data_IF_361800929545
#
_entry.id   IF_361800929545
#
_cell.length_a   1.000
_cell.length_b   1.000
_cell.length_c   1.000
_cell.angle_alpha   90.00
_cell.angle_beta   90.00
_cell.angle_gamma   90.00
#
_symmetry.space_group_name_H-M   'P 1'
#
loop_
_entity.id
_entity.type
_entity.pdbx_description
1 polymer ?
#
# COMPACT_ATOMS: atom_id res chain seq x y z
N UNK A 1 -47.63 -45.20 50.87
CA UNK A 1 -47.30 -44.25 50.41
C UNK A 1 -45.75 -44.18 50.57
N UNK A 2 -45.28 -43.64 49.55
CA UNK A 2 -43.70 -43.02 49.19
C UNK A 2 -43.15 -43.72 47.94
N UNK A 3 -43.74 -44.15 47.34
CA UNK A 3 -43.20 -44.22 45.86
C UNK A 3 -43.38 -42.88 44.79
N UNK A 4 -43.73 -41.65 44.89
CA UNK A 4 -43.90 -40.29 44.50
C UNK A 4 -42.97 -39.56 44.78
N UNK A 5 -42.11 -40.03 46.13
CA UNK A 5 -41.13 -39.16 46.79
C UNK A 5 -39.94 -38.91 45.97
N UNK A 6 -39.24 -40.00 45.30
CA UNK A 6 -38.12 -40.15 44.83
C UNK A 6 -38.47 -39.90 43.18
N UNK A 7 -39.57 -39.64 42.39
CA UNK A 7 -40.03 -39.39 41.21
C UNK A 7 -40.23 -37.75 41.30
N UNK A 8 -40.20 -36.94 42.54
CA UNK A 8 -40.92 -35.76 42.92
C UNK A 8 -39.19 -35.33 43.69
N UNK A 9 -37.97 -36.29 44.27
CA UNK A 9 -36.68 -35.56 44.42
C UNK A 9 -36.01 -36.09 43.07
N UNK A 10 -36.26 -36.59 42.08
CA UNK A 10 -35.51 -36.68 40.57
C UNK A 10 -36.28 -35.36 39.56
N UNK A 11 -36.89 -34.80 39.79
CA UNK A 11 -37.68 -34.10 39.21
C UNK A 11 -37.18 -32.62 39.32
N UNK A 12 -36.97 -32.37 40.86
CA UNK A 12 -36.37 -31.24 41.53
C UNK A 12 -34.65 -31.42 41.28
N UNK A 13 -34.13 -32.66 41.05
CA UNK A 13 -32.65 -32.59 41.02
C UNK A 13 -32.48 -32.26 39.06
N UNK A 14 -33.24 -32.69 38.71
CA UNK A 14 -33.40 -32.09 37.18
C UNK A 14 -33.22 -30.79 36.34
N UNK A 15 -34.26 -30.25 37.32
CA UNK A 15 -34.75 -28.82 37.52
C UNK A 15 -33.28 -27.86 37.88
N UNK A 16 -32.98 -28.16 38.81
CA UNK A 16 -31.69 -27.92 39.68
C UNK A 16 -30.47 -27.79 38.77
N UNK A 17 -30.47 -29.19 38.10
CA UNK A 17 -29.39 -29.34 37.06
C UNK A 17 -29.63 -28.07 35.57
N UNK A 18 -30.68 -28.27 35.06
CA UNK A 18 -31.43 -27.31 34.00
C UNK A 18 -30.78 -25.82 34.54
N UNK A 19 -31.41 -25.54 36.09
CA UNK A 19 -30.87 -24.17 36.19
C UNK A 19 -29.62 -23.66 36.88
N UNK A 20 -28.69 -24.73 37.12
CA UNK A 20 -27.25 -24.55 36.89
C UNK A 20 -26.59 -24.51 35.87
N UNK A 21 -26.86 -25.07 34.52
CA UNK A 21 -26.59 -24.76 33.04
C UNK A 21 -27.05 -23.13 33.01
N UNK A 22 -28.40 -23.29 32.93
CA UNK A 22 -28.88 -21.88 33.15
C UNK A 22 -28.04 -20.86 33.36
N UNK A 23 -27.88 -20.62 34.61
CA UNK A 23 -27.12 -19.89 35.38
C UNK A 23 -25.56 -19.27 35.13
N UNK A 24 -24.42 -20.82 34.26
CA UNK A 24 -23.57 -20.77 34.49
C UNK A 24 -23.48 -20.22 32.86
N UNK A 25 -23.02 -19.27 32.43
CA UNK A 25 -22.93 -18.64 30.50
C UNK A 25 -21.73 -18.99 30.00
N UNK A 26 -20.59 -19.66 30.94
CA UNK A 26 -19.74 -20.20 30.48
C UNK A 26 -20.02 -21.96 30.17
N UNK A 27 -21.10 -22.45 30.87
CA UNK A 27 -20.97 -23.49 29.92
C UNK A 27 -22.02 -24.05 28.28
N UNK A 28 -22.18 -23.06 27.96
CA UNK A 28 -23.34 -23.42 26.33
C UNK A 28 -22.75 -22.24 25.79
N UNK A 29 -22.07 -21.25 25.80
CA UNK A 29 -21.75 -20.03 25.03
C UNK A 29 -20.27 -19.90 25.11
N UNK A 30 -19.47 -20.89 24.56
CA UNK A 30 -18.35 -20.43 24.45
C UNK A 30 -18.31 -19.82 22.74
N UNK A 31 -18.48 -18.30 22.59
CA UNK A 31 -18.11 -17.57 21.54
C UNK A 31 -17.18 -16.60 22.43
N UNK A 32 -16.04 -16.50 21.97
CA UNK A 32 -14.66 -16.19 22.33
C UNK A 32 -14.96 -14.39 22.50
N UNK A 33 -15.69 -14.01 22.97
CA UNK A 33 -15.41 -12.27 23.03
C UNK A 33 -14.03 -11.80 22.21
N UNK A 34 -14.10 -10.86 21.46
CA UNK A 34 -12.71 -10.86 20.60
C UNK A 34 -12.48 -9.61 21.25
N UNK A 35 -11.49 -9.73 21.89
CA UNK A 35 -10.68 -8.70 22.74
C UNK A 35 -9.37 -8.27 21.75
N UNK A 36 -9.83 -6.57 21.91
CA UNK A 36 -8.66 -5.76 20.85
C UNK A 36 -7.37 -5.83 21.96
N UNK A 37 -6.37 -5.05 20.97
CA UNK A 37 -5.17 -4.96 21.65
C UNK A 37 -4.99 -4.42 22.83
N UNK A 38 -5.52 -4.40 23.86
CA UNK A 38 -5.39 -3.84 24.90
C UNK A 38 -5.59 -4.98 26.14
N UNK A 39 -6.43 -5.76 25.37
CA UNK A 39 -7.02 -7.27 26.06
C UNK A 39 -6.46 -8.05 26.08
N UNK A 40 -5.94 -8.57 24.55
CA UNK A 40 -5.11 -9.73 23.81
C UNK A 40 -3.65 -9.70 24.00
N UNK A 41 -3.27 -8.37 23.61
CA UNK A 41 -1.51 -8.14 23.17
C UNK A 41 -1.65 -8.01 21.47
N UNK A 42 -0.79 -7.29 21.63
CA UNK A 42 -0.11 -7.33 19.96
C UNK A 42 0.72 -6.32 19.09
N UNK A 43 0.58 -6.11 17.97
CA UNK A 43 1.89 -5.39 17.59
C UNK A 43 1.53 -3.86 16.93
N UNK A 44 2.17 -3.47 17.71
CA UNK A 44 2.07 -1.89 17.18
C UNK A 44 2.92 -0.87 16.03
N UNK A 45 3.11 -1.13 14.77
CA UNK A 45 3.61 -0.61 13.89
C UNK A 45 3.53 0.93 13.28
N UNK A 46 4.51 1.62 13.19
CA UNK A 46 4.68 2.66 12.20
C UNK A 46 5.68 2.82 11.26
N UNK A 47 4.89 3.02 9.70
CA UNK A 47 5.67 2.94 8.63
C UNK A 47 5.90 4.35 8.50
N UNK A 48 6.59 4.61 7.12
CA UNK A 48 6.63 5.39 6.05
C UNK A 48 7.13 5.00 5.00
N UNK A 49 5.99 5.48 3.74
CA UNK A 49 5.94 5.22 2.26
C UNK A 49 6.86 5.99 1.86
N UNK A 50 7.64 5.72 1.29
CA UNK A 50 8.44 6.24 -0.10
C UNK A 50 7.86 7.15 -1.09
N UNK A 51 7.18 7.89 -0.67
CA UNK A 51 6.45 8.95 -2.31
C UNK A 51 7.48 9.39 -3.01
N UNK A 52 8.65 9.20 -2.92
CA UNK A 52 9.73 10.22 -3.80
C UNK A 52 10.03 9.48 -4.92
N UNK A 53 10.43 8.11 -4.52
CA UNK A 53 10.36 6.90 -5.74
C UNK A 53 9.35 7.17 -6.80
N UNK A 54 8.24 7.23 -6.43
CA UNK A 54 7.15 7.26 -7.13
C UNK A 54 6.75 8.39 -7.94
N UNK A 55 7.18 9.87 -7.33
CA UNK A 55 7.30 10.72 -7.79
C UNK A 55 8.64 10.58 -9.32
N UNK A 56 9.82 9.86 -8.75
CA UNK A 56 10.69 9.96 -9.32
C UNK A 56 10.81 9.34 -10.70
N UNK A 57 9.73 8.37 -10.28
CA UNK A 57 9.41 7.40 -11.26
C UNK A 57 8.59 7.95 -13.10
N UNK A 58 7.58 8.73 -11.93
CA UNK A 58 6.54 9.81 -12.52
C UNK A 58 7.48 10.83 -13.62
N UNK A 59 8.35 11.32 -13.58
CA UNK A 59 9.62 12.26 -14.14
C UNK A 59 10.66 11.38 -14.96
N UNK A 60 10.58 10.34 -14.96
CA UNK A 60 11.80 9.90 -15.48
C UNK A 60 10.94 9.06 -16.85
N UNK A 61 9.28 8.38 -16.33
CA UNK A 61 8.37 8.20 -17.33
C UNK A 61 8.48 9.24 -18.29
N UNK A 62 7.80 10.75 -18.09
CA UNK A 62 7.40 11.85 -18.01
C UNK A 62 8.67 11.99 -18.69
N UNK A 63 10.33 12.18 -18.67
CA UNK A 63 10.85 12.28 -19.91
C UNK A 63 11.43 11.46 -20.67
N UNK A 64 10.75 10.03 -20.67
CA UNK A 64 11.08 9.32 -21.98
C UNK A 64 9.32 9.07 -22.72
N UNK A 65 8.45 9.52 -22.12
CA UNK A 65 7.09 9.94 -22.95
C UNK A 65 7.39 11.39 -24.38
N UNK A 66 8.00 12.26 -23.36
CA UNK A 66 8.68 13.12 -24.23
C UNK A 66 9.77 13.33 -25.30
N UNK A 67 10.64 12.45 -25.31
CA UNK A 67 11.40 11.45 -26.15
C UNK A 67 10.57 11.02 -27.11
N UNK A 68 9.56 9.89 -26.76
CA UNK A 68 9.33 9.59 -27.79
C UNK A 68 8.24 10.26 -28.26
N UNK A 69 7.86 10.83 -28.34
CA UNK A 69 6.74 11.82 -28.81
C UNK A 69 7.19 13.04 -29.93
N UNK A 70 8.14 12.97 -29.58
CA UNK A 70 9.30 14.53 -29.91
C UNK A 70 9.98 13.52 -31.44
N UNK A 71 10.31 12.33 -31.24
CA UNK A 71 10.67 11.54 -32.64
C UNK A 71 9.32 11.04 -33.35
N UNK A 72 8.10 10.69 -32.75
CA UNK A 72 6.43 10.65 -33.45
C UNK A 72 6.73 11.79 -34.55
N UNK A 73 6.48 12.98 -33.74
CA UNK A 73 6.56 14.40 -34.15
C UNK A 73 7.32 14.88 -35.68
N UNK A 74 8.40 14.11 -35.73
CA UNK A 74 9.69 14.72 -36.74
C UNK A 74 10.89 15.58 -35.79
N UNK A 75 10.43 15.73 -34.72
CA UNK A 75 11.65 16.12 -33.50
C UNK A 75 12.35 15.82 -33.19
N UNK A 76 13.84 16.30 -33.75
CA UNK A 76 14.68 16.38 -32.98
C UNK A 76 14.68 15.58 -31.45
N UNK A 77 15.86 14.23 -31.10
CA UNK A 77 14.99 13.83 -29.19
C UNK A 77 16.27 14.92 -28.56
N UNK A 78 15.10 15.97 -28.05
CA UNK A 78 16.04 15.88 -26.79
C UNK A 78 16.67 15.45 -26.02
N UNK A 79 17.97 16.14 -25.33
CA UNK A 79 18.85 15.21 -24.46
C UNK A 79 18.13 15.70 -22.65
N UNK A 80 17.93 14.37 -22.50
CA UNK A 80 16.78 15.02 -20.92
C UNK A 80 17.47 14.60 -19.68
N UNK A 81 17.32 15.16 -18.78
CA UNK A 81 18.21 14.78 -17.10
C UNK A 81 17.03 15.50 -16.80
N UNK A 82 17.23 14.64 -15.39
CA UNK A 82 16.37 14.58 -13.63
C UNK A 82 17.32 15.28 -13.39
N UNK A 83 16.66 16.52 -12.50
CA UNK A 83 17.36 17.64 -11.87
C UNK A 83 16.95 17.12 -9.85
N UNK A 84 15.33 16.67 -9.77
CA UNK A 84 14.80 16.40 -8.74
C UNK A 84 14.24 15.48 -8.90
N UNK A 85 13.34 15.23 -7.63
CA UNK A 85 12.23 13.40 -7.78
C UNK A 85 10.79 14.36 -8.77
N UNK A 86 11.27 16.17 -8.98
CA UNK A 86 9.73 16.48 -9.44
C UNK A 86 9.72 17.24 -10.42
N UNK A 87 11.36 17.46 -11.13
CA UNK A 87 11.94 18.36 -12.06
C UNK A 87 12.71 17.76 -13.02
N UNK A 88 12.17 17.96 -14.46
CA UNK A 88 13.56 17.63 -15.28
C UNK A 88 13.99 18.51 -16.32
N UNK A 89 14.72 18.53 -16.86
CA UNK A 89 15.25 19.67 -17.96
C UNK A 89 15.60 18.91 -19.27
N UNK A 90 14.99 19.28 -20.33
CA UNK A 90 15.19 19.01 -21.74
C UNK A 90 15.72 19.78 -22.72
N UNK A 91 16.95 19.86 -22.86
CA UNK A 91 17.65 20.25 -23.76
C UNK A 91 17.55 20.13 -25.13
N UNK A 92 16.66 20.69 -25.85
CA UNK A 92 16.84 20.32 -27.31
C UNK A 92 18.42 20.56 -28.35
N UNK A 93 18.28 19.88 -29.18
CA UNK A 93 19.75 20.23 -30.42
C UNK A 93 19.76 21.91 -30.67
N UNK A 94 20.91 21.98 -31.28
CA UNK A 94 20.89 23.46 -31.44
C UNK A 94 20.53 23.67 -32.51
N UNK A 95 19.79 24.75 -33.20
CA UNK A 95 18.88 25.81 -33.75
C UNK A 95 17.45 25.45 -34.04
N UNK A 96 17.29 24.43 -32.84
CA UNK A 96 15.30 23.99 -32.65
C UNK A 96 14.72 25.20 -32.04
N UNK A 97 13.85 25.43 -32.14
CA UNK A 97 12.99 26.46 -31.53
C UNK A 97 12.25 25.71 -30.48
N UNK A 98 12.47 25.89 -29.13
CA UNK A 98 11.86 25.20 -27.84
C UNK A 98 10.35 25.43 -27.64
N UNK A 99 10.07 26.09 -28.94
CA UNK A 99 8.25 26.31 -29.20
C UNK A 99 7.73 24.75 -29.38
N UNK A 100 8.28 24.36 -30.39
CA UNK A 100 7.40 23.00 -30.50
C UNK A 100 7.46 22.01 -29.31
N UNK A 101 8.26 22.01 -28.72
CA UNK A 101 8.50 20.89 -27.47
C UNK A 101 7.19 21.46 -26.06
N UNK A 102 7.76 22.50 -25.83
CA UNK A 102 6.11 23.24 -25.56
C UNK A 102 5.12 23.20 -25.68
N UNK A 103 4.72 22.94 -26.62
CA UNK A 103 3.46 22.99 -27.42
C UNK A 103 2.96 21.48 -27.44
N UNK A 104 4.03 20.55 -27.46
CA UNK A 104 4.42 18.80 -26.97
C UNK A 104 3.86 18.18 -25.61
N UNK A 105 4.44 19.40 -25.02
CA UNK A 105 4.60 18.83 -23.19
C UNK A 105 3.27 19.51 -23.11
N UNK A 106 2.44 20.34 -23.17
CA UNK A 106 1.24 20.64 -23.13
C UNK A 106 -0.17 19.85 -23.41
N UNK A 107 0.37 19.19 -24.68
CA UNK A 107 -0.66 18.37 -24.82
C UNK A 107 -0.14 16.71 -24.72
N UNK A 108 0.73 16.32 -24.08
CA UNK A 108 1.23 14.95 -23.21
C UNK A 108 1.53 15.26 -22.08
N UNK A 109 2.32 16.41 -21.63
CA UNK A 109 2.43 16.34 -20.43
C UNK A 109 1.33 17.08 -19.35
N UNK A 110 0.22 17.14 -19.07
CA UNK A 110 -0.47 18.14 -17.96
C UNK A 110 -0.05 18.29 -17.05
N UNK A 111 0.56 17.33 -16.39
CA UNK A 111 0.68 17.17 -15.11
C UNK A 111 2.16 17.67 -14.72
N UNK A 112 3.26 18.67 -15.65
CA UNK A 112 4.20 19.29 -15.34
C UNK A 112 3.55 20.79 -16.08
N UNK A 113 4.17 21.76 -15.37
CA UNK A 113 4.21 22.97 -15.58
C UNK A 113 6.03 23.04 -16.45
N UNK A 114 5.83 23.76 -17.55
CA UNK A 114 6.74 23.72 -18.41
C UNK A 114 7.54 25.47 -18.59
N UNK A 115 9.20 25.78 -18.39
CA UNK A 115 9.68 26.68 -18.16
C UNK A 115 10.64 27.21 -18.94
N UNK A 116 10.76 28.06 -19.23
CA UNK A 116 12.54 28.33 -20.10
C UNK A 116 13.21 28.51 -19.10
N UNK A 117 14.63 28.11 -19.57
CA UNK A 117 15.94 28.21 -18.75
C UNK A 117 16.63 29.12 -19.42
N UNK A 118 17.64 29.74 -19.29
CA UNK A 118 18.49 30.91 -19.33
C UNK A 118 19.19 30.24 -20.83
N UNK A 119 19.76 29.17 -20.58
CA UNK A 119 20.45 28.28 -21.62
C UNK A 119 19.70 27.53 -22.36
N UNK A 120 18.89 28.23 -23.21
CA UNK A 120 17.71 27.88 -24.13
C UNK A 120 16.98 26.54 -23.80
N UNK A 121 16.98 25.68 -22.43
CA UNK A 121 16.87 24.62 -22.00
C UNK A 121 15.51 24.79 -21.76
N UNK A 122 14.52 23.82 -21.59
CA UNK A 122 13.14 23.56 -21.09
C UNK A 122 13.28 22.68 -19.59
N UNK A 123 12.69 23.47 -18.27
CA UNK A 123 12.23 22.61 -17.28
C UNK A 123 10.79 22.80 -17.12
N UNK A 124 10.51 20.87 -16.91
CA UNK A 124 9.54 20.16 -16.99
C UNK A 124 9.23 20.32 -15.11
N UNK A 125 8.42 21.00 -14.11
CA UNK A 125 8.53 21.05 -13.04
C UNK A 125 6.94 20.57 -12.88
N UNK A 126 6.90 18.99 -12.14
CA UNK A 126 5.25 18.55 -11.68
C UNK A 126 4.67 19.57 -11.06
N UNK A 127 3.64 19.63 -11.30
CA UNK A 127 2.11 20.58 -10.98
C UNK A 127 1.97 19.71 -9.01
N UNK A 128 1.56 20.82 -8.30
CA UNK A 128 2.00 20.05 -6.91
C UNK A 128 0.27 19.22 -6.83
N UNK A 129 -1.14 19.86 -7.98
CA UNK A 129 -1.88 18.78 -8.22
C UNK A 129 -1.20 17.35 -8.56
N UNK A 130 -0.42 17.21 -9.11
CA UNK A 130 -0.29 15.93 -9.29
C UNK A 130 0.55 15.39 -8.65
N UNK A 131 1.61 15.86 -8.12
CA UNK A 131 2.15 15.94 -7.24
C UNK A 131 1.76 14.53 -5.44
N UNK A 132 0.76 15.61 -5.13
CA UNK A 132 -0.12 15.18 -4.30
C UNK A 132 -1.26 14.14 -4.36
N UNK A 133 -1.40 13.95 -5.98
CA UNK A 133 -2.12 12.83 -6.32
C UNK A 133 -1.87 11.48 -6.45
N UNK A 134 -0.41 11.34 -6.86
CA UNK A 134 0.96 10.26 -7.00
C UNK A 134 1.32 9.96 -5.39
N UNK A 135 1.42 10.94 -3.85
CA UNK A 135 1.19 11.00 -3.06
C UNK A 135 0.13 10.06 -2.42
N UNK A 136 -0.84 10.19 -2.72
CA UNK A 136 -2.20 9.94 -1.82
C UNK A 136 -2.34 8.57 -2.41
N UNK A 137 -2.14 7.89 -4.22
CA UNK A 137 -2.18 6.78 -4.81
C UNK A 137 -1.59 6.00 -4.05
N UNK A 138 -0.34 6.43 -4.31
CA UNK A 138 1.27 5.68 -3.48
C UNK A 138 0.95 5.00 -2.27
N UNK A 139 0.18 5.92 -1.29
CA UNK A 139 -0.14 5.82 0.10
C UNK A 139 -1.19 4.60 0.07
N UNK A 140 -2.02 4.71 -0.87
CA UNK A 140 -3.39 3.97 -0.84
C UNK A 140 -2.94 2.21 -1.15
N UNK A 141 -2.15 2.08 -2.51
CA UNK A 141 -1.71 0.96 -3.13
C UNK A 141 -0.68 0.60 -1.79
N UNK A 142 0.07 0.98 -0.93
CA UNK A 142 1.08 0.98 -0.30
C UNK A 142 0.17 0.17 1.38
N UNK A 143 -0.98 1.10 1.29
CA UNK A 143 -1.91 0.36 2.45
C UNK A 143 -2.18 -0.87 1.86
N UNK A 144 -2.73 -1.48 0.98
CA UNK A 144 -3.58 -2.21 0.18
C UNK A 144 -2.22 -3.36 0.04
N UNK A 145 -1.36 -3.16 -0.30
CA UNK A 145 -0.13 -4.12 0.15
C UNK A 145 -0.20 -4.53 1.75
N UNK A 146 -0.38 -3.45 1.81
CA UNK A 146 0.37 -4.20 3.56
C UNK A 146 -0.99 -4.85 4.27
N UNK A 147 -2.41 -4.66 3.73
CA UNK A 147 -3.36 -5.34 4.15
C UNK A 147 -3.28 -6.49 3.47
N UNK A 148 -2.88 -7.17 2.28
CA UNK A 148 -2.35 -8.58 1.86
C UNK A 148 -1.56 -9.10 2.43
N UNK A 149 -0.69 -8.28 2.67
CA UNK A 149 0.58 -9.47 3.37
C UNK A 149 0.46 -9.72 4.68
N UNK A 150 -0.58 -8.82 4.99
CA UNK A 150 -1.03 -8.92 6.95
C UNK A 150 -2.07 -10.38 6.75
N UNK A 151 -3.17 -10.41 6.07
CA UNK A 151 -4.20 -11.10 5.36
C UNK A 151 -2.99 -12.41 5.34
N UNK A 152 -2.08 -12.81 4.74
CA UNK A 152 -1.42 -13.83 4.79
C UNK A 152 -0.50 -13.94 5.69
N UNK A 153 -0.18 -13.81 6.92
CA UNK A 153 -0.07 -13.68 7.96
C UNK A 153 -1.36 -14.54 9.29
N UNK A 154 -2.50 -14.70 8.46
CA UNK A 154 -3.75 -14.84 9.19
C UNK A 154 -4.09 -14.16 10.36
N UNK A 155 -3.97 -12.89 10.31
CA UNK A 155 -4.28 -11.91 10.98
C UNK A 155 -5.84 -11.79 10.87
N UNK A 156 -6.66 -11.87 11.86
CA UNK A 156 -8.32 -11.78 12.09
C UNK A 156 -8.11 -10.52 12.82
N UNK A 157 -8.55 -9.16 11.43
CA UNK A 157 -8.90 -7.93 12.07
C UNK A 157 -7.49 -7.31 11.96
N UNK A 158 -6.72 -6.80 11.41
CA UNK A 158 -5.61 -5.79 11.18
C UNK A 158 -6.31 -4.20 11.48
N UNK A 159 -5.65 -3.59 11.82
CA UNK A 159 -6.29 -2.14 11.54
C UNK A 159 -4.93 -1.57 11.04
N UNK A 160 -5.15 -0.77 9.99
CA UNK A 160 -4.30 -0.22 9.11
C UNK A 160 -4.41 0.61 8.42
N UNK A 161 -3.55 2.34 8.95
CA UNK A 161 -4.80 3.20 8.67
C UNK A 161 -3.62 4.77 8.15
N UNK A 162 -4.17 5.02 6.66
CA UNK A 162 -2.44 6.75 6.67
C UNK A 162 -2.97 7.15 7.84
N UNK A 163 -1.78 7.82 8.04
CA UNK A 163 -1.54 9.12 9.34
C UNK A 163 -0.67 10.39 8.40
N UNK A 164 -0.70 11.39 8.94
CA UNK A 164 -0.13 12.21 8.53
C UNK A 164 1.70 12.10 8.36
N UNK A 165 2.24 13.10 7.21
CA UNK A 165 3.78 12.75 6.84
C UNK A 165 3.62 11.90 6.51
N UNK A 166 3.36 10.59 5.45
CA UNK A 166 3.57 9.76 4.45
C UNK A 166 3.40 8.37 5.75
N UNK A 167 3.32 8.12 6.46
CA UNK A 167 3.02 7.26 7.71
C UNK A 167 1.88 6.42 7.56
N UNK A 168 2.03 5.00 7.65
CA UNK A 168 0.68 3.97 7.93
C UNK A 168 0.93 3.75 9.03
N UNK A 169 0.07 3.69 10.16
CA UNK A 169 -0.23 3.18 11.28
C UNK A 169 -1.03 1.67 11.26
N UNK A 170 -0.55 0.70 11.72
CA UNK A 170 -0.57 -0.70 11.34
C UNK A 170 -0.45 -1.05 13.36
N UNK A 171 -1.73 -2.33 13.24
CA UNK A 171 -2.16 -2.64 14.61
C UNK A 171 -2.55 -3.98 14.31
N UNK A 172 -1.55 -5.44 14.76
CA UNK A 172 -1.77 -6.44 14.36
C UNK A 172 -2.25 -7.36 16.18
N UNK A 173 -3.84 -7.48 16.51
CA UNK A 173 -3.63 -8.55 17.67
C UNK A 173 -3.54 -9.52 17.89
N UNK A 174 -3.13 -10.06 18.33
CA UNK A 174 -2.34 -11.81 18.67
C UNK A 174 -1.18 -11.88 17.98
N UNK A 175 -0.29 -10.79 17.07
CA UNK A 175 1.06 -11.17 17.29
C UNK A 175 1.65 -10.30 18.27
N UNK A 176 2.48 -11.36 18.59
CA UNK A 176 3.83 -10.88 19.96
C UNK A 176 4.79 -10.51 19.42
N UNK A 177 5.50 -10.55 17.81
CA UNK A 177 6.79 -10.65 17.21
C UNK A 177 6.42 -9.22 16.10
N UNK A 178 6.91 -8.17 16.47
CA UNK A 178 6.93 -6.63 15.41
C UNK A 178 8.55 -7.11 14.38
N UNK A 179 9.44 -7.86 15.16
CA UNK A 179 10.29 -7.87 13.85
C UNK A 179 9.56 -9.01 12.86
N UNK A 180 8.79 -10.11 12.98
CA UNK A 180 8.53 -11.24 11.93
C UNK A 180 7.81 -10.14 11.04
N UNK A 181 7.18 -9.40 11.74
CA UNK A 181 5.85 -8.20 11.05
C UNK A 181 6.31 -7.75 9.97
N UNK A 182 7.60 -6.41 10.00
CA UNK A 182 8.20 -6.06 10.08
C UNK A 182 8.73 -6.53 8.71
N UNK A 183 9.66 -7.42 8.81
CA UNK A 183 10.28 -8.19 7.63
C UNK A 183 9.31 -9.01 6.43
N UNK A 184 7.75 -9.61 7.15
CA UNK A 184 7.01 -10.07 5.88
C UNK A 184 6.81 -8.46 5.20
N UNK A 185 6.63 -7.38 5.81
CA UNK A 185 5.94 -6.08 5.23
C UNK A 185 6.97 -5.49 3.93
N UNK A 186 8.12 -5.48 4.90
CA UNK A 186 9.41 -4.98 3.74
C UNK A 186 9.28 -5.76 2.79
N UNK A 187 9.40 -6.91 2.60
CA UNK A 187 9.79 -8.12 1.82
C UNK A 187 9.30 -7.49 0.31
N UNK A 188 9.88 -6.49 -0.54
CA UNK A 188 9.09 -7.00 -1.97
C UNK A 188 8.80 -7.92 -2.34
N UNK A 189 8.04 -8.04 -2.67
CA UNK A 189 7.69 -10.11 -3.35
C UNK A 189 7.59 -9.44 -4.88
N UNK A 190 9.29 -9.50 -5.76
CA UNK A 190 9.42 -9.33 -6.60
C UNK A 190 9.69 -10.61 -7.81
N UNK A 191 7.85 -10.80 -8.60
CA UNK A 191 8.26 -11.83 -9.29
C UNK A 191 8.81 -11.67 -10.31
N UNK A 192 9.57 -12.26 -10.58
CA UNK A 192 11.14 -12.36 -11.84
C UNK A 192 10.48 -13.59 -12.52
N UNK A 193 10.01 -13.75 -13.64
CA UNK A 193 9.65 -14.75 -14.74
C UNK A 193 11.40 -14.94 -15.19
N UNK A 194 11.99 -15.93 -15.29
CA UNK A 194 13.54 -16.17 -15.77
C UNK A 194 12.97 -17.26 -16.62
N UNK A 195 13.89 -16.73 -18.29
CA UNK A 195 13.79 -18.19 -19.11
C UNK A 195 14.77 -19.04 -18.37
N UNK A 196 14.57 -20.11 -18.37
CA UNK A 196 15.49 -21.43 -18.09
C UNK A 196 16.39 -21.42 -19.13
N UNK A 197 17.67 -21.35 -19.06
CA UNK A 197 18.66 -22.05 -19.98
C UNK A 197 19.29 -23.41 -19.58
N UNK A 198 18.99 -24.22 -20.40
CA UNK A 198 19.03 -25.81 -19.98
C UNK A 198 17.37 -26.48 -20.61
N UNK A 199 17.83 -27.84 -21.00
CA UNK A 199 16.88 -28.93 -21.26
C UNK A 199 16.69 -29.11 -19.87
N UNK A 200 15.56 -29.40 -19.14
CA UNK A 200 15.10 -30.26 -18.23
C UNK A 200 14.87 -31.20 -18.13
N UNK A 201 16.09 -32.03 -18.99
CA UNK A 201 15.94 -33.34 -18.51
C UNK A 201 17.24 -34.05 -18.86
N UNK A 202 18.23 -34.13 -18.30
CA UNK A 202 19.08 -35.18 -17.65
C UNK A 202 19.31 -35.82 -16.18
#
# INVERSE_FOLDING_TARGET
MNQNLWLKIAAIVVILVIFIVVLIPGVWSDEPIRRGLDLKGGTHLVMRVNVGDATRLEVDQASEALKTQAGKNNLPVPTTRRTNDVTFIAVPPAGISTAEYERLAKDYLPAFDVSRTPDDALQFKMKPAAASAIERDTIDHAVETIRNRVDALGVTEPLIVPESGNRIVIQLPGIDDPARVKDIIKTTAQLQFRLVEGNPTT
#
